data_IF_020778936121
#
_entry.id   IF_020778936121
#
_cell.length_a   1.000
_cell.length_b   1.000
_cell.length_c   1.000
_cell.angle_alpha   90.00
_cell.angle_beta   90.00
_cell.angle_gamma   90.00
#
_symmetry.space_group_name_H-M   'P 1'
#
loop_
_entity.id
_entity.type
_entity.pdbx_description
1 polymer ?
#
# COMPACT_ATOMS: atom_id res chain seq x y z
N UNK A 1 20.17 46.73 37.29
CA UNK A 1 19.98 46.56 36.07
C UNK A 1 20.08 44.82 35.33
N UNK A 2 18.20 44.88 34.73
CA UNK A 2 18.48 43.68 34.30
C UNK A 2 19.17 42.98 33.80
N UNK A 3 19.33 41.42 33.78
CA UNK A 3 20.03 40.71 32.79
C UNK A 3 19.15 39.53 33.13
N UNK A 4 17.85 39.35 32.29
CA UNK A 4 17.57 38.21 31.88
C UNK A 4 18.23 36.75 31.53
N UNK A 5 18.79 35.91 32.20
CA UNK A 5 19.47 34.81 31.75
C UNK A 5 18.48 34.08 31.56
N UNK A 6 17.59 34.24 29.83
CA UNK A 6 17.16 32.91 29.21
C UNK A 6 17.06 32.21 29.26
N UNK A 7 16.33 31.05 30.16
CA UNK A 7 16.38 29.74 30.06
C UNK A 7 15.94 28.88 28.98
N UNK A 8 16.88 28.81 27.65
CA UNK A 8 16.40 27.63 26.83
C UNK A 8 16.21 26.45 26.86
N UNK A 9 15.10 26.24 27.23
CA UNK A 9 14.24 24.88 27.33
C UNK A 9 14.27 24.83 26.07
N UNK A 10 15.37 23.86 25.81
CA UNK A 10 15.32 22.78 24.35
C UNK A 10 14.00 21.79 24.50
N UNK A 11 13.37 22.07 23.39
CA UNK A 11 12.43 20.62 23.74
C UNK A 11 13.31 19.69 23.04
N UNK A 12 13.75 18.97 23.66
CA UNK A 12 13.83 17.53 23.98
C UNK A 12 12.37 17.25 22.83
N UNK A 13 12.73 17.41 21.34
CA UNK A 13 11.59 16.78 19.98
C UNK A 13 12.35 15.40 20.19
N UNK A 14 11.73 14.42 21.17
CA UNK A 14 11.09 13.00 20.95
C UNK A 14 11.32 12.93 19.97
N UNK A 15 11.98 12.68 18.27
CA UNK A 15 11.74 12.19 17.62
C UNK A 15 11.58 10.38 18.15
N UNK A 16 10.00 10.49 17.95
CA UNK A 16 9.79 8.87 17.83
C UNK A 16 9.87 8.93 16.00
N UNK A 17 11.03 8.39 15.81
CA UNK A 17 10.92 7.93 15.00
C UNK A 17 10.01 6.71 14.66
N UNK A 18 8.91 6.75 13.97
CA UNK A 18 8.33 5.86 13.77
C UNK A 18 8.70 5.02 12.61
N UNK A 19 9.31 4.04 13.06
CA UNK A 19 10.03 2.87 12.08
C UNK A 19 9.56 2.43 11.03
N UNK A 20 10.00 3.10 10.32
CA UNK A 20 9.29 2.55 8.54
C UNK A 20 9.77 1.06 8.63
N UNK A 21 8.97 0.13 8.40
CA UNK A 21 8.64 -0.96 9.18
C UNK A 21 8.17 -1.76 8.36
N UNK A 22 8.76 -2.84 7.28
CA UNK A 22 8.21 -4.25 6.89
C UNK A 22 8.04 -5.33 7.47
N UNK A 23 6.81 -5.58 8.04
CA UNK A 23 6.83 -6.63 9.36
C UNK A 23 6.60 -7.99 8.27
N UNK A 24 5.95 -8.43 7.47
CA UNK A 24 5.58 -9.75 6.68
C UNK A 24 6.09 -8.98 4.93
N UNK A 25 6.74 -9.85 4.65
CA UNK A 25 6.94 -10.38 3.08
C UNK A 25 6.82 -11.49 2.46
N UNK A 26 5.73 -11.69 1.21
CA UNK A 26 5.29 -12.68 0.40
C UNK A 26 5.45 -12.42 -0.83
N UNK A 27 5.48 -14.11 -2.05
CA UNK A 27 5.29 -13.38 -3.32
C UNK A 27 4.31 -14.69 -3.57
N UNK A 28 3.23 -13.92 -4.60
CA UNK A 28 1.80 -15.00 -4.63
C UNK A 28 2.29 -14.85 -6.28
N UNK A 29 1.66 -15.71 -6.77
CA UNK A 29 1.45 -16.30 -8.22
C UNK A 29 0.02 -15.84 -8.49
N UNK A 30 -0.67 -14.58 -8.37
CA UNK A 30 -2.27 -14.50 -8.72
C UNK A 30 -2.86 -14.68 -10.03
N UNK A 31 -3.83 -15.31 -10.35
CA UNK A 31 -4.44 -15.37 -11.72
C UNK A 31 -5.64 -14.02 -11.31
N UNK A 32 -5.44 -13.38 -10.22
CA UNK A 32 -6.62 -12.40 -9.96
C UNK A 32 -6.64 -11.43 -8.69
N UNK A 33 -6.47 -10.95 -8.89
CA UNK A 33 -6.98 -9.54 -7.66
C UNK A 33 -8.23 -8.54 -7.43
N UNK A 34 -8.84 -8.94 -6.37
CA UNK A 34 -9.70 -7.56 -6.41
C UNK A 34 -10.11 -6.95 -5.03
N UNK A 35 -9.61 -5.79 -5.14
CA UNK A 35 -9.77 -5.01 -3.84
C UNK A 35 -11.44 -4.40 -3.81
N UNK A 36 -12.05 -4.56 -2.88
CA UNK A 36 -13.12 -3.98 -2.26
C UNK A 36 -13.41 -2.89 -1.61
N UNK A 37 -13.74 -1.98 -2.06
CA UNK A 37 -13.61 -0.37 -1.34
C UNK A 37 -14.78 -0.47 -0.22
N UNK A 38 -15.11 0.21 0.65
CA UNK A 38 -15.95 0.00 1.63
C UNK A 38 -16.97 1.45 0.95
N UNK A 39 -18.15 1.65 1.19
CA UNK A 39 -19.24 2.88 0.88
C UNK A 39 -18.65 4.00 0.61
N UNK A 40 -18.87 4.45 -0.68
CA UNK A 40 -18.71 5.95 -0.92
C UNK A 40 -17.12 6.22 -1.47
N UNK A 41 -16.40 5.12 -1.69
CA UNK A 41 -14.93 5.16 -2.56
C UNK A 41 -15.46 4.82 -3.80
N UNK A 42 -15.59 6.11 -4.41
CA UNK A 42 -15.32 6.05 -5.75
C UNK A 42 -14.02 6.51 -6.44
N UNK A 43 -13.56 5.59 -6.97
CA UNK A 43 -12.46 5.78 -8.15
C UNK A 43 -12.58 5.76 -9.41
N UNK A 44 -11.58 6.37 -10.20
CA UNK A 44 -11.52 5.96 -11.76
C UNK A 44 -11.58 4.11 -12.08
N UNK A 45 -12.07 4.11 -12.64
CA UNK A 45 -11.71 2.22 -13.00
C UNK A 45 -12.14 1.29 -11.83
N UNK A 46 -13.22 1.72 -11.21
CA UNK A 46 -13.89 0.92 -10.19
C UNK A 46 -15.45 0.48 -10.94
N UNK A 47 -15.46 -0.79 -10.53
CA UNK A 47 -17.10 -0.97 -11.17
C UNK A 47 -17.70 -1.87 -9.91
N UNK A 48 -18.45 -1.14 -9.37
CA UNK A 48 -19.36 -1.78 -8.48
C UNK A 48 -18.59 -1.61 -7.16
N UNK A 49 -17.69 -1.06 -6.86
CA UNK A 49 -17.12 -0.61 -5.65
C UNK A 49 -15.59 -1.41 -5.17
N UNK A 50 -15.57 -2.07 -6.47
CA UNK A 50 -14.12 -3.14 -6.79
C UNK A 50 -13.40 -2.73 -7.80
N UNK A 51 -12.34 -2.67 -7.13
CA UNK A 51 -10.91 -2.64 -8.26
C UNK A 51 -10.26 -4.17 -8.77
N UNK A 52 -10.33 -4.12 -9.95
CA UNK A 52 -10.47 -6.00 -10.49
C UNK A 52 -8.64 -5.81 -11.16
N UNK A 53 -8.22 -6.81 -11.07
CA UNK A 53 -6.89 -6.95 -11.58
C UNK A 53 -6.90 -8.83 -12.71
N UNK A 54 -6.79 -8.21 -13.60
CA UNK A 54 -7.17 -10.04 -14.37
C UNK A 54 -6.20 -10.07 -15.47
N UNK A 55 -6.23 -11.32 -16.13
CA UNK A 55 -5.33 -11.50 -17.36
C UNK A 55 -5.94 -10.34 -18.75
N UNK A 56 -7.31 -10.04 -18.38
CA UNK A 56 -7.68 -9.24 -19.84
C UNK A 56 -8.21 -7.81 -19.30
N UNK A 57 -8.47 -6.81 -19.86
CA UNK A 57 -8.97 -5.40 -19.31
C UNK A 57 -8.13 -4.57 -19.13
N UNK A 58 -8.45 -3.35 -18.54
CA UNK A 58 -7.56 -2.43 -18.42
C UNK A 58 -6.64 -2.91 -17.28
N UNK A 59 -6.86 -3.13 -16.14
CA UNK A 59 -6.04 -3.49 -14.92
C UNK A 59 -5.44 -4.80 -15.24
N UNK A 60 -4.27 -4.53 -16.16
CA UNK A 60 -3.32 -6.32 -16.19
C UNK A 60 -3.18 -6.76 -14.84
N UNK A 61 -3.12 -8.16 -14.53
CA UNK A 61 -2.36 -8.49 -13.09
C UNK A 61 -1.32 -8.53 -13.27
N UNK A 62 -0.58 -8.72 -14.85
CA UNK A 62 0.89 -8.90 -15.07
C UNK A 62 1.46 -7.62 -14.52
N UNK A 63 1.14 -6.21 -14.45
CA UNK A 63 1.25 -5.01 -14.21
C UNK A 63 1.20 -4.45 -12.50
N UNK A 64 0.53 -5.50 -11.74
CA UNK A 64 0.59 -5.29 -10.56
C UNK A 64 1.56 -6.25 -9.93
N UNK A 65 3.11 -5.18 -9.32
CA UNK A 65 4.05 -6.07 -8.52
C UNK A 65 3.93 -6.41 -7.29
N UNK A 66 3.16 -5.36 -6.82
CA UNK A 66 3.30 -5.09 -5.11
C UNK A 66 2.14 -4.37 -4.37
N UNK A 67 1.27 -5.15 -3.51
CA UNK A 67 0.38 -4.53 -2.75
C UNK A 67 0.70 -4.58 -1.08
N UNK A 68 0.98 -3.40 -0.67
CA UNK A 68 1.45 -3.08 0.55
C UNK A 68 -0.25 -2.91 1.19
N UNK A 69 -0.14 -3.87 2.82
CA UNK A 69 -0.85 -3.83 3.16
C UNK A 69 -0.81 -3.18 4.74
N UNK A 70 -1.47 -1.57 4.71
CA UNK A 70 -0.64 -0.58 5.44
C UNK A 70 -1.45 -0.85 6.88
N UNK A 71 -0.87 -0.97 7.99
CA UNK A 71 -1.37 -1.02 9.20
C UNK A 71 -0.71 0.49 9.93
N UNK A 72 -1.47 0.62 10.98
CA UNK A 72 -1.28 1.61 12.10
C UNK A 72 0.04 1.23 13.28
N UNK A 73 -0.27 2.31 14.13
CA UNK A 73 1.04 1.90 15.33
C UNK A 73 0.33 0.85 16.22
N UNK A 74 -0.80 0.25 16.22
CA UNK A 74 -2.16 -0.24 17.22
C UNK A 74 -1.97 -1.96 15.95
N UNK A 75 -1.10 -2.14 14.84
CA UNK A 75 -1.32 -3.41 13.80
C UNK A 75 -3.17 -3.09 12.91
N UNK A 76 -3.70 -1.99 13.56
CA UNK A 76 -4.93 -2.09 12.59
C UNK A 76 -4.88 -1.60 11.34
N UNK A 77 -5.29 -2.40 10.19
CA UNK A 77 -5.58 -1.78 8.71
C UNK A 77 -5.76 -0.48 7.89
N UNK A 78 -4.91 0.46 7.72
CA UNK A 78 -5.50 1.83 7.77
C UNK A 78 -6.21 1.81 5.97
N UNK A 79 -5.82 0.56 5.72
CA UNK A 79 -5.64 0.78 3.75
C UNK A 79 -4.68 -0.43 2.57
N UNK A 80 -4.45 0.17 1.62
CA UNK A 80 -3.53 -0.57 1.13
C UNK A 80 -3.32 0.04 -0.38
N UNK A 81 -2.07 -0.05 -0.45
CA UNK A 81 -1.10 0.59 -1.46
C UNK A 81 -0.51 -0.49 -2.58
N UNK A 82 -1.26 -0.16 -3.87
CA UNK A 82 -1.08 -1.19 -5.07
C UNK A 82 0.17 -0.25 -6.26
N UNK A 83 1.37 -1.06 -6.21
CA UNK A 83 2.12 -0.72 -6.81
C UNK A 83 2.58 -1.43 -8.11
N UNK A 84 1.93 -0.52 -9.39
CA UNK A 84 1.84 -1.17 -10.69
C UNK A 84 2.41 -0.54 -11.41
N UNK A 85 2.75 -1.27 -12.60
CA UNK A 85 3.44 -0.74 -14.09
C UNK A 85 2.42 -0.60 -15.03
N UNK A 86 2.17 1.03 -15.18
CA UNK A 86 1.53 1.32 -16.37
C UNK A 86 2.70 1.76 -17.86
N UNK A 87 1.92 1.02 -18.70
CA UNK A 87 2.58 0.91 -19.98
C UNK A 87 2.71 2.22 -20.27
N UNK A 88 2.36 3.36 -20.17
CA UNK A 88 2.38 4.80 -20.57
C UNK A 88 3.29 5.57 -20.14
N UNK A 89 3.54 5.59 -18.52
CA UNK A 89 3.87 6.56 -17.27
C UNK A 89 4.98 5.49 -16.22
N UNK A 90 4.88 4.48 -16.59
CA UNK A 90 6.15 3.64 -15.78
C UNK A 90 5.63 2.79 -14.66
N UNK A 91 6.58 3.12 -13.36
CA UNK A 91 5.96 2.45 -11.86
C UNK A 91 4.56 3.79 -11.35
N UNK A 92 3.63 3.17 -10.97
CA UNK A 92 3.05 4.02 -10.45
C UNK A 92 2.36 3.35 -8.98
N UNK A 93 2.09 3.84 -7.80
CA UNK A 93 1.41 3.52 -6.91
C UNK A 93 0.68 4.60 -6.40
N UNK A 94 -0.70 3.49 -6.10
CA UNK A 94 -1.96 3.69 -5.65
C UNK A 94 -2.29 3.23 -4.28
N UNK A 95 -2.30 4.29 -3.18
CA UNK A 95 -2.93 4.59 -1.31
C UNK A 95 -4.33 4.37 -1.92
N UNK A 96 -5.25 3.40 -1.49
CA UNK A 96 -6.47 3.05 -1.21
C UNK A 96 -6.47 3.05 0.69
N UNK A 97 -7.67 4.33 1.25
CA UNK A 97 -8.40 3.92 2.46
C UNK A 97 -9.71 3.54 2.32
N UNK A 98 -9.99 2.94 3.44
CA UNK A 98 -11.14 2.38 3.21
C UNK A 98 -11.54 1.40 2.89
N UNK A 99 -10.80 0.47 2.33
CA UNK A 99 -10.21 -0.86 1.85
C UNK A 99 -11.06 -2.34 3.09
N UNK A 100 -12.30 -2.90 2.38
CA UNK A 100 -12.95 -3.63 3.25
C UNK A 100 -12.53 -5.15 2.90
N UNK A 101 -12.04 -5.32 1.93
CA UNK A 101 -11.10 -6.71 1.44
C UNK A 101 -10.26 -6.76 0.12
N UNK A 102 -9.34 -7.52 0.53
CA UNK A 102 -8.23 -7.51 -0.59
C UNK A 102 -8.43 -9.44 -0.94
N UNK A 103 -9.19 -9.93 -2.18
CA UNK A 103 -9.21 -11.36 -2.59
C UNK A 103 -8.43 -11.54 -3.75
N UNK A 104 -6.96 -12.10 -3.34
CA UNK A 104 -6.33 -13.36 -4.16
C UNK A 104 -6.27 -14.12 -4.68
N UNK A 105 -7.14 -14.43 -5.76
CA UNK A 105 -7.05 -15.73 -5.94
C UNK A 105 -5.94 -16.09 -6.87
N UNK A 106 -5.11 -17.17 -6.37
CA UNK A 106 -3.89 -17.92 -6.89
C UNK A 106 -3.82 -18.94 -7.40
N UNK A 107 -2.77 -18.95 -8.81
CA UNK A 107 -2.44 -19.74 -9.60
C UNK A 107 -1.93 -21.19 -9.50
N UNK A 108 -2.58 -22.10 -9.57
CA UNK A 108 -1.90 -23.20 -8.64
C UNK A 108 -1.10 -24.16 -9.77
N UNK A 109 -0.75 -23.17 -10.61
CA UNK A 109 0.27 -24.02 -11.80
C UNK A 109 0.76 -22.58 -12.41
N UNK A 110 1.58 -21.88 -11.60
CA UNK A 110 2.31 -20.78 -12.37
C UNK A 110 3.08 -21.47 -13.37
N UNK A 111 2.08 -21.11 -14.83
CA UNK A 111 3.26 -20.98 -15.82
C UNK A 111 3.91 -19.32 -15.34
N UNK A 112 5.19 -18.89 -16.63
CA UNK A 112 6.24 -18.01 -16.06
C UNK A 112 5.44 -16.60 -16.17
N UNK A 113 4.95 -16.01 -15.42
CA UNK A 113 3.92 -15.28 -14.80
C UNK A 113 4.85 -14.77 -13.33
N UNK A 114 4.92 -13.44 -13.62
CA UNK A 114 5.31 -12.70 -12.62
C UNK A 114 4.71 -12.45 -11.54
N UNK A 115 5.48 -12.95 -10.12
CA UNK A 115 4.97 -13.20 -8.54
C UNK A 115 4.63 -11.35 -8.05
N UNK A 116 3.23 -11.61 -7.62
CA UNK A 116 3.37 -10.82 -6.85
C UNK A 116 4.13 -9.73 -5.51
N UNK A 117 4.19 -8.97 -4.83
CA UNK A 117 4.80 -8.87 -3.66
C UNK A 117 3.93 -8.93 -2.62
N UNK A 118 3.76 -9.55 -1.54
CA UNK A 118 2.50 -8.84 -0.66
C UNK A 118 3.34 -8.22 0.73
N UNK A 119 3.15 -6.75 0.99
CA UNK A 119 3.61 -6.87 2.25
C UNK A 119 2.79 -6.25 3.20
N UNK A 120 3.04 -6.53 4.50
CA UNK A 120 2.77 -5.42 5.33
C UNK A 120 3.22 -4.54 6.29
N UNK A 121 2.92 -3.01 6.09
CA UNK A 121 4.13 -2.07 6.35
C UNK A 121 3.42 -1.22 6.98
N UNK A 122 4.10 0.19 7.57
CA UNK A 122 3.57 0.79 8.88
C UNK A 122 3.67 2.17 7.94
N UNK A 123 2.52 3.03 8.34
CA UNK A 123 1.80 4.09 7.48
C UNK A 123 3.71 5.07 6.66
N UNK A 124 4.19 5.31 7.99
CA UNK A 124 5.35 5.60 7.30
C UNK A 124 6.64 5.25 6.24
N UNK A 125 6.27 3.57 6.11
CA UNK A 125 6.35 3.18 4.83
C UNK A 125 5.92 3.54 3.29
N UNK A 126 5.15 4.54 3.56
CA UNK A 126 4.02 4.92 2.48
C UNK A 126 5.34 5.94 1.53
N UNK A 127 5.96 7.11 2.55
CA UNK A 127 6.96 7.56 1.84
C UNK A 127 8.28 7.08 1.57
N UNK A 128 8.05 6.11 1.57
CA UNK A 128 9.35 5.59 0.57
C UNK A 128 8.62 5.38 -0.80
N UNK A 129 9.37 6.04 -1.86
CA UNK A 129 8.79 5.38 -3.23
C UNK A 129 8.68 4.37 -3.85
N UNK A 130 9.88 3.08 -3.15
CA UNK A 130 9.75 2.08 -3.83
C UNK A 130 10.66 0.94 -2.46
#
# INVERSE_FOLDING_TARGET
MNRLTAAVLLPLLFHASAYATVFNEAQVYAKKVTVIAGDGLGLPDMTGGRLVFTEIGQNRIRALRRIDIVVDRYGQTTGVRLVYENDVSGLKSLYLNGIEAVLIEQDRRPLKKRSITIRTITADELASPW
#
